data_IF_342304591401
#
_entry.id   IF_342304591401
#
_cell.length_a   1.000
_cell.length_b   1.000
_cell.length_c   1.000
_cell.angle_alpha   90.00
_cell.angle_beta   90.00
_cell.angle_gamma   90.00
#
_symmetry.space_group_name_H-M   'P 1'
#
loop_
_entity.id
_entity.type
_entity.pdbx_description
1 polymer ?
#
# COMPACT_ATOMS: atom_id res chain seq x y z
N UNK A 1 3.60 26.00 -2.36
CA UNK A 1 3.60 26.13 -3.75
C UNK A 1 4.85 26.87 -4.03
N UNK A 2 6.07 26.13 -3.88
CA UNK A 2 7.40 27.02 -4.49
C UNK A 2 8.19 26.11 -4.59
N UNK A 3 8.00 24.74 -4.63
CA UNK A 3 9.05 23.43 -4.67
C UNK A 3 9.13 22.73 -6.09
N UNK A 4 8.10 22.12 -6.93
CA UNK A 4 8.05 21.97 -8.15
C UNK A 4 9.28 22.67 -9.37
N UNK A 5 9.52 23.40 -9.42
CA UNK A 5 10.04 23.94 -10.79
C UNK A 5 11.45 23.66 -10.58
N UNK A 6 12.20 22.97 -9.86
CA UNK A 6 13.89 22.89 -9.88
C UNK A 6 13.98 21.22 -10.38
N UNK A 7 13.34 20.48 -10.30
CA UNK A 7 13.49 19.06 -10.84
C UNK A 7 13.19 18.70 -12.40
N UNK A 8 12.71 19.81 -13.00
CA UNK A 8 12.61 19.59 -14.62
C UNK A 8 13.47 20.31 -15.59
N UNK A 9 14.69 20.52 -14.87
CA UNK A 9 15.56 21.47 -15.49
C UNK A 9 17.10 20.47 -15.77
N UNK A 10 17.03 19.77 -14.50
CA UNK A 10 17.95 18.62 -14.44
C UNK A 10 17.76 17.48 -15.36
N UNK A 11 16.78 17.30 -15.93
CA UNK A 11 16.17 15.84 -17.28
C UNK A 11 17.21 16.24 -18.41
N UNK A 12 16.47 17.84 -18.80
CA UNK A 12 16.43 18.04 -20.61
C UNK A 12 18.03 18.06 -20.67
N UNK A 13 19.08 18.40 -19.19
CA UNK A 13 20.43 18.25 -19.90
C UNK A 13 20.87 17.24 -20.11
N UNK A 14 20.57 15.91 -19.50
CA UNK A 14 21.25 14.86 -19.53
C UNK A 14 20.65 13.67 -20.84
N UNK A 15 19.82 14.14 -21.40
CA UNK A 15 19.52 13.55 -22.75
C UNK A 15 20.12 14.29 -23.78
N UNK A 16 20.67 15.18 -24.09
CA UNK A 16 21.48 16.26 -24.86
C UNK A 16 23.04 15.41 -24.79
N UNK A 17 23.33 14.47 -24.47
CA UNK A 17 24.83 14.42 -24.25
C UNK A 17 25.23 12.73 -24.65
N UNK A 18 24.01 11.87 -25.10
CA UNK A 18 24.01 10.53 -26.13
C UNK A 18 23.56 10.53 -27.04
N UNK A 19 23.24 11.58 -28.16
CA UNK A 19 23.11 11.08 -29.48
C UNK A 19 24.81 11.57 -30.22
N UNK A 20 25.00 10.80 -29.98
CA UNK A 20 26.62 10.21 -30.91
C UNK A 20 25.48 10.40 -32.11
N UNK A 21 26.44 10.95 -33.29
CA UNK A 21 25.62 11.17 -34.60
C UNK A 21 25.82 9.70 -34.98
N UNK A 22 25.20 9.39 -35.87
CA UNK A 22 25.14 8.31 -36.93
C UNK A 22 26.22 8.28 -37.76
N UNK A 23 27.59 7.75 -37.88
CA UNK A 23 28.82 8.07 -38.84
C UNK A 23 28.06 7.30 -40.14
N UNK A 24 27.94 8.18 -40.93
CA UNK A 24 27.44 7.17 -42.64
C UNK A 24 28.55 7.18 -42.85
N UNK A 25 28.64 5.78 -43.78
CA UNK A 25 29.86 5.18 -44.21
C UNK A 25 30.65 6.57 -45.26
N UNK A 26 29.92 6.97 -45.54
CA UNK A 26 31.30 8.25 -46.03
C UNK A 26 32.54 8.97 -45.05
N UNK A 27 31.70 9.43 -43.75
CA UNK A 27 32.14 9.96 -43.11
C UNK A 27 33.58 9.48 -41.80
N UNK A 28 33.34 7.86 -42.16
CA UNK A 28 34.21 6.57 -41.77
C UNK A 28 35.19 6.51 -42.85
N UNK A 29 35.29 6.56 -43.72
CA UNK A 29 36.14 6.15 -45.02
C UNK A 29 36.67 7.65 -44.99
N UNK A 30 36.04 8.95 -45.01
CA UNK A 30 36.99 9.99 -44.74
C UNK A 30 37.88 10.07 -43.76
N UNK A 31 37.92 10.12 -42.30
CA UNK A 31 38.36 9.85 -41.13
C UNK A 31 39.32 8.29 -41.50
N UNK A 32 39.18 7.35 -42.03
CA UNK A 32 40.18 6.57 -42.31
C UNK A 32 41.24 7.00 -42.86
N UNK A 33 41.05 7.40 -44.03
CA UNK A 33 42.04 8.66 -45.05
C UNK A 33 42.62 9.38 -44.85
N UNK A 34 42.03 10.35 -43.84
CA UNK A 34 42.20 11.48 -43.46
C UNK A 34 43.61 10.82 -41.96
N UNK A 35 43.34 10.09 -41.85
CA UNK A 35 44.31 9.14 -40.63
C UNK A 35 45.45 8.66 -41.05
N UNK A 36 44.86 8.38 -42.40
CA UNK A 36 46.09 7.24 -43.14
C UNK A 36 47.26 8.33 -43.44
N UNK A 37 46.58 9.25 -44.35
CA UNK A 37 47.00 10.66 -45.06
C UNK A 37 48.03 11.50 -44.07
N UNK A 38 47.38 11.20 -42.77
CA UNK A 38 48.64 12.10 -41.53
C UNK A 38 49.62 11.13 -41.21
N UNK A 39 49.28 9.59 -41.32
CA UNK A 39 50.30 8.84 -40.98
C UNK A 39 51.56 8.66 -42.06
N UNK A 40 51.36 8.94 -43.35
CA UNK A 40 51.79 8.88 -44.06
C UNK A 40 53.10 10.28 -44.97
N UNK A 41 52.32 11.60 -44.20
CA UNK A 41 52.42 12.51 -44.10
C UNK A 41 54.26 12.53 -43.03
N UNK A 42 53.40 12.12 -42.05
CA UNK A 42 54.74 12.40 -40.78
C UNK A 42 55.48 11.02 -41.03
N UNK A 43 55.40 9.71 -41.55
CA UNK A 43 56.17 9.22 -41.57
C UNK A 43 56.51 8.08 -42.62
N UNK A 44 56.18 8.80 -43.70
CA UNK A 44 56.48 8.68 -45.39
C UNK A 44 57.57 9.35 -46.08
N UNK A 45 57.89 10.39 -45.56
CA UNK A 45 58.99 11.48 -46.19
C UNK A 45 60.42 11.13 -44.90
N UNK A 46 60.41 10.61 -44.26
CA UNK A 46 61.38 10.46 -43.06
C UNK A 46 62.71 9.07 -44.51
N UNK A 47 63.74 9.41 -44.88
CA UNK A 47 64.93 8.73 -45.05
C UNK A 47 65.12 7.83 -43.90
N UNK A 48 64.87 6.20 -43.98
CA UNK A 48 65.11 5.02 -43.55
C UNK A 48 66.18 5.83 -42.18
N UNK A 49 65.68 5.98 -41.34
CA UNK A 49 66.48 6.61 -39.84
C UNK A 49 66.71 4.53 -39.54
N UNK A 50 68.04 4.18 -38.80
CA UNK A 50 68.61 3.02 -38.51
C UNK A 50 67.70 2.40 -37.34
N UNK A 51 66.37 3.39 -37.32
CA UNK A 51 65.75 2.46 -36.17
C UNK A 51 64.65 2.36 -36.66
N UNK A 52 64.14 2.24 -37.89
CA UNK A 52 62.64 2.04 -38.28
C UNK A 52 62.94 0.53 -38.83
N UNK A 53 62.14 -0.26 -37.91
CA UNK A 53 62.09 -2.00 -37.77
C UNK A 53 61.22 -2.21 -38.78
N UNK A 54 60.61 -1.10 -39.63
CA UNK A 54 59.19 -1.80 -40.76
C UNK A 54 59.76 -0.35 -42.31
N UNK A 55 60.01 -1.38 -43.03
CA UNK A 55 60.09 -0.71 -44.34
C UNK A 55 58.64 -0.35 -45.35
N UNK A 56 59.04 0.80 -45.79
CA UNK A 56 57.37 1.31 -46.31
C UNK A 56 56.58 0.44 -47.24
N UNK A 57 57.17 -1.00 -47.88
CA UNK A 57 56.76 -2.32 -48.66
C UNK A 57 55.81 -2.94 -47.20
N UNK A 58 56.44 -3.19 -46.36
CA UNK A 58 56.20 -4.31 -44.91
C UNK A 58 54.59 -3.32 -44.31
N UNK A 59 54.89 -2.29 -44.48
CA UNK A 59 53.99 -1.05 -43.60
C UNK A 59 52.30 -1.50 -44.82
N UNK A 60 52.73 -1.08 -46.27
CA UNK A 60 51.72 -1.29 -47.37
C UNK A 60 50.93 -2.79 -47.09
N UNK A 61 51.91 -3.88 -46.85
CA UNK A 61 51.28 -5.00 -47.08
C UNK A 61 50.42 -5.59 -46.00
N UNK A 62 50.68 -4.94 -44.55
CA UNK A 62 50.20 -5.03 -43.57
C UNK A 62 48.82 -4.27 -43.19
N UNK A 63 48.83 -2.75 -43.67
CA UNK A 63 47.63 -2.23 -44.02
C UNK A 63 46.51 -3.11 -45.11
N UNK A 64 47.39 -3.79 -46.21
CA UNK A 64 46.78 -4.25 -46.84
C UNK A 64 45.71 -5.79 -46.26
N UNK A 65 46.52 -6.40 -46.08
CA UNK A 65 46.19 -7.59 -45.00
C UNK A 65 45.12 -7.18 -43.78
N UNK A 66 44.95 -5.83 -43.81
CA UNK A 66 43.96 -5.88 -42.26
C UNK A 66 43.09 -5.18 -42.99
N UNK A 67 42.94 -4.72 -44.62
CA UNK A 67 41.88 -4.72 -45.75
C UNK A 67 41.27 -5.21 -45.66
N UNK A 68 42.08 -6.68 -45.96
CA UNK A 68 41.28 -8.00 -46.57
C UNK A 68 40.65 -8.40 -45.69
N UNK A 69 41.49 -8.26 -44.15
CA UNK A 69 40.57 -9.43 -43.10
C UNK A 69 39.29 -8.38 -42.33
N UNK A 70 39.36 -7.05 -42.45
CA UNK A 70 38.03 -5.98 -42.47
C UNK A 70 37.02 -6.27 -44.01
N UNK A 71 37.48 -6.55 -45.09
CA UNK A 71 36.33 -6.90 -46.02
C UNK A 71 36.09 -8.57 -45.82
N UNK A 72 37.03 -9.51 -45.56
CA UNK A 72 35.98 -11.03 -45.25
C UNK A 72 35.41 -10.58 -43.92
N UNK A 73 35.37 -9.59 -42.98
CA UNK A 73 34.44 -9.89 -41.79
C UNK A 73 32.61 -10.13 -42.15
N UNK A 74 32.32 -10.40 -42.05
CA UNK A 74 31.02 -10.24 -42.29
C UNK A 74 30.42 -8.97 -41.94
N UNK A 75 29.81 -8.10 -42.56
CA UNK A 75 29.32 -6.97 -42.36
C UNK A 75 27.78 -7.08 -41.73
N UNK A 76 27.25 -7.52 -40.41
CA UNK A 76 25.74 -7.57 -40.36
C UNK A 76 24.70 -6.45 -40.71
N UNK A 77 24.34 -6.06 -41.82
CA UNK A 77 23.19 -4.59 -41.48
C UNK A 77 22.12 -4.93 -40.65
N UNK A 78 22.19 -4.12 -39.44
CA UNK A 78 21.00 -4.43 -38.62
C UNK A 78 19.78 -3.95 -39.66
N UNK A 79 18.87 -4.98 -39.21
CA UNK A 79 17.29 -4.43 -39.47
C UNK A 79 16.56 -3.86 -38.61
N UNK A 80 16.27 -2.41 -39.08
CA UNK A 80 15.84 -1.23 -38.84
C UNK A 80 14.58 -1.28 -38.95
N UNK A 81 13.65 -2.20 -39.47
CA UNK A 81 12.64 -2.19 -39.64
C UNK A 81 11.61 -2.08 -38.28
N UNK A 82 10.49 -1.42 -38.62
CA UNK A 82 9.48 -1.21 -37.30
C UNK A 82 9.04 -2.32 -36.63
N UNK A 83 9.34 -3.72 -37.60
CA UNK A 83 8.44 -5.26 -36.77
C UNK A 83 10.03 -5.58 -36.40
N UNK A 84 11.28 -5.56 -37.10
CA UNK A 84 12.52 -5.59 -36.21
C UNK A 84 12.76 -4.78 -34.72
N UNK A 85 12.54 -3.74 -34.64
CA UNK A 85 12.62 -2.94 -33.35
C UNK A 85 11.47 -3.18 -32.48
N UNK A 86 10.68 -3.22 -32.83
CA UNK A 86 9.25 -4.05 -31.96
C UNK A 86 9.88 -5.55 -31.00
N UNK A 87 10.27 -6.43 -31.99
CA UNK A 87 10.86 -7.79 -31.54
C UNK A 87 11.89 -7.83 -30.72
N UNK A 88 12.77 -6.77 -31.10
CA UNK A 88 13.95 -6.28 -30.52
C UNK A 88 13.57 -5.79 -28.86
N UNK A 89 12.35 -5.22 -28.60
CA UNK A 89 11.82 -4.36 -27.60
C UNK A 89 11.50 -5.37 -26.81
N UNK A 90 10.41 -6.34 -27.20
CA UNK A 90 9.44 -7.35 -26.93
C UNK A 90 10.26 -8.68 -26.40
N UNK A 91 11.37 -8.55 -26.82
CA UNK A 91 12.53 -10.18 -26.58
C UNK A 91 13.10 -9.65 -25.39
N UNK A 92 13.30 -8.07 -25.87
CA UNK A 92 14.60 -7.34 -24.03
C UNK A 92 13.68 -7.30 -22.67
N UNK A 93 12.10 -6.75 -23.38
CA UNK A 93 11.22 -6.52 -22.14
C UNK A 93 10.78 -7.95 -21.44
N UNK A 94 10.41 -8.93 -22.01
CA UNK A 94 10.51 -10.40 -21.50
C UNK A 94 11.49 -11.26 -20.80
N UNK A 95 12.64 -10.72 -21.78
CA UNK A 95 13.90 -11.19 -20.57
C UNK A 95 14.26 -10.33 -19.50
N UNK A 96 14.20 -9.44 -19.72
CA UNK A 96 14.29 -8.55 -18.47
C UNK A 96 12.92 -8.87 -17.14
N UNK A 97 12.02 -9.22 -17.74
CA UNK A 97 10.71 -9.69 -16.73
C UNK A 97 11.69 -11.05 -15.85
N UNK A 98 11.31 -11.60 -17.29
CA UNK A 98 12.06 -13.16 -16.47
C UNK A 98 13.23 -13.00 -15.48
N UNK A 99 14.01 -12.38 -16.17
CA UNK A 99 15.11 -12.02 -15.26
C UNK A 99 14.66 -11.94 -13.27
N UNK A 100 13.88 -10.83 -13.74
CA UNK A 100 13.62 -10.09 -12.18
C UNK A 100 13.05 -11.29 -11.64
N UNK A 101 11.97 -12.07 -12.36
CA UNK A 101 10.91 -13.06 -11.28
C UNK A 101 12.38 -14.09 -11.24
N UNK A 102 12.97 -14.65 -11.64
CA UNK A 102 14.23 -15.01 -11.33
C UNK A 102 15.06 -14.80 -10.03
N UNK A 103 15.29 -13.77 -10.05
CA UNK A 103 16.19 -13.09 -9.57
C UNK A 103 14.90 -12.69 -7.70
N UNK A 104 13.72 -12.68 -7.89
CA UNK A 104 13.14 -12.40 -6.59
C UNK A 104 12.50 -14.50 -6.32
N UNK A 105 12.64 -15.13 -7.20
CA UNK A 105 12.83 -16.58 -6.55
C UNK A 105 13.93 -16.46 -5.78
N UNK A 106 15.29 -16.56 -6.74
CA UNK A 106 16.46 -16.93 -5.81
C UNK A 106 16.60 -16.46 -4.89
N UNK A 107 16.61 -14.96 -4.75
CA UNK A 107 17.59 -14.62 -3.82
C UNK A 107 18.68 -14.18 -4.02
N UNK A 108 19.04 -13.17 -4.27
CA UNK A 108 20.94 -13.23 -4.10
C UNK A 108 21.64 -13.30 -2.58
N UNK A 109 20.54 -12.61 -1.36
CA UNK A 109 20.93 -12.25 -0.55
C UNK A 109 20.12 -13.63 1.10
N UNK A 110 19.59 -14.51 0.18
CA UNK A 110 18.59 -15.68 0.87
C UNK A 110 17.08 -14.96 1.46
N UNK A 111 17.01 -13.90 0.71
CA UNK A 111 15.47 -13.33 1.17
C UNK A 111 14.24 -13.78 -0.22
N UNK A 112 15.25 -15.11 -1.04
CA UNK A 112 14.30 -15.19 -2.33
C UNK A 112 13.02 -16.26 -2.35
N UNK A 113 11.92 -16.02 -2.68
CA UNK A 113 10.47 -16.30 -2.73
C UNK A 113 10.74 -17.58 -2.33
N UNK A 114 11.61 -18.88 -2.53
CA UNK A 114 12.11 -20.28 -2.08
C UNK A 114 12.34 -20.18 -0.98
N UNK A 115 12.34 -19.24 -0.25
CA UNK A 115 12.81 -19.08 1.83
C UNK A 115 11.84 -18.31 2.16
N UNK A 116 10.55 -18.36 1.37
CA UNK A 116 9.21 -17.88 2.26
C UNK A 116 8.56 -18.37 2.91
N UNK A 117 8.94 -17.71 4.48
CA UNK A 117 7.68 -18.59 5.45
C UNK A 117 6.37 -18.01 5.94
N UNK A 118 5.27 -18.96 5.93
CA UNK A 118 4.20 -18.57 6.17
C UNK A 118 3.92 -19.03 7.64
N UNK A 119 3.29 -18.40 8.24
CA UNK A 119 2.82 -18.94 9.98
C UNK A 119 1.38 -19.61 9.46
N UNK A 120 1.42 -20.87 10.42
CA UNK A 120 0.06 -21.50 10.09
C UNK A 120 -0.44 -21.72 11.75
N UNK A 121 -1.63 -21.61 11.70
CA UNK A 121 -2.45 -21.90 13.10
C UNK A 121 -3.32 -23.20 13.29
N UNK A 122 -2.76 -24.27 14.03
CA UNK A 122 -3.33 -25.20 13.95
C UNK A 122 -5.10 -24.93 14.75
N UNK A 123 -5.69 -23.67 14.77
CA UNK A 123 -7.00 -23.18 15.65
C UNK A 123 -6.90 -21.99 14.58
N UNK A 124 -7.56 -21.98 13.19
CA UNK A 124 -7.41 -20.64 12.51
C UNK A 124 -8.94 -20.13 12.77
N UNK A 125 -9.74 -20.64 13.43
CA UNK A 125 -11.27 -20.04 13.81
C UNK A 125 -11.06 -19.31 14.88
N UNK A 126 -9.86 -19.61 15.68
CA UNK A 126 -9.65 -18.82 16.86
C UNK A 126 -8.52 -17.63 17.07
N UNK A 127 -7.64 -17.90 15.97
CA UNK A 127 -6.53 -17.05 16.02
C UNK A 127 -5.79 -17.77 14.99
N UNK A 128 -5.42 -16.39 14.01
CA UNK A 128 -4.66 -16.40 12.19
C UNK A 128 -3.53 -15.56 13.12
N UNK A 129 -2.39 -15.76 12.11
CA UNK A 129 -1.13 -15.63 12.17
C UNK A 129 -0.48 -15.36 10.65
N UNK A 130 -0.04 -14.32 10.46
CA UNK A 130 0.67 -13.64 9.28
C UNK A 130 2.17 -13.71 9.78
N UNK A 131 3.18 -14.32 9.10
CA UNK A 131 4.64 -13.96 9.52
C UNK A 131 5.04 -12.99 8.52
N UNK A 132 5.59 -11.43 9.71
CA UNK A 132 6.05 -10.66 9.01
C UNK A 132 7.60 -9.93 9.25
N UNK A 133 7.99 -11.10 9.21
CA UNK A 133 9.90 -11.69 10.10
C UNK A 133 10.59 -11.81 8.95
N UNK A 134 11.65 -11.70 8.83
CA UNK A 134 12.87 -11.78 8.25
C UNK A 134 12.78 -13.79 8.13
N UNK A 135 12.54 -13.61 7.13
CA UNK A 135 13.00 -15.41 6.40
C UNK A 135 14.09 -16.23 6.72
N UNK A 136 15.36 -15.29 6.49
CA UNK A 136 16.57 -15.59 6.66
C UNK A 136 16.98 -15.95 7.85
N UNK A 137 16.36 -15.33 8.93
CA UNK A 137 16.90 -15.60 10.45
C UNK A 137 15.43 -16.15 11.18
N UNK A 138 14.73 -17.21 10.42
CA UNK A 138 13.59 -17.64 11.26
C UNK A 138 13.85 -19.24 11.08
N UNK A 139 14.59 -19.43 12.56
CA UNK A 139 14.11 -20.14 13.70
C UNK A 139 12.60 -21.10 13.56
N UNK A 140 12.52 -22.41 13.69
CA UNK A 140 11.82 -23.02 13.35
C UNK A 140 10.66 -22.55 15.47
N UNK A 141 10.41 -21.38 15.34
CA UNK A 141 9.99 -20.84 16.51
C UNK A 141 8.10 -21.10 16.57
N UNK A 142 7.71 -22.31 17.06
CA UNK A 142 6.53 -21.89 17.64
C UNK A 142 5.89 -20.91 18.91
N UNK A 143 4.89 -20.32 18.43
CA UNK A 143 4.18 -19.94 19.49
C UNK A 143 2.53 -20.57 20.02
N UNK A 144 2.21 -20.70 21.53
CA UNK A 144 0.80 -21.07 21.97
C UNK A 144 0.65 -20.17 22.63
N UNK A 145 -0.63 -19.96 22.25
CA UNK A 145 -1.35 -18.82 22.21
C UNK A 145 -2.81 -19.21 22.93
N UNK A 146 -3.54 -18.72 23.80
CA UNK A 146 -4.54 -19.08 24.62
C UNK A 146 -4.97 -17.59 24.70
N UNK A 147 -6.36 -17.36 24.26
CA UNK A 147 -7.07 -16.56 24.59
C UNK A 147 -8.07 -16.53 25.07
N UNK A 148 -8.48 -16.02 26.27
CA UNK A 148 -9.01 -16.08 27.68
C UNK A 148 -10.46 -14.85 26.64
N UNK A 149 -10.57 -13.90 26.03
CA UNK A 149 -11.21 -12.80 26.14
C UNK A 149 -10.53 -11.70 25.00
N UNK A 150 -11.94 -11.53 23.91
CA UNK A 150 -11.72 -10.64 22.91
C UNK A 150 -11.61 -9.19 23.56
N UNK A 151 -10.82 -8.36 22.71
CA UNK A 151 -11.25 -6.95 22.39
C UNK A 151 -12.52 -6.19 22.06
N UNK A 152 -12.93 -6.19 22.77
CA UNK A 152 -14.70 -5.64 22.59
C UNK A 152 -14.22 -3.82 22.07
N UNK A 153 -14.99 -3.32 21.31
CA UNK A 153 -16.22 -2.16 21.02
C UNK A 153 -16.49 -1.21 21.98
N UNK A 154 -16.66 0.18 22.18
CA UNK A 154 -17.71 0.67 23.26
C UNK A 154 -19.62 0.86 22.12
N UNK A 155 -20.33 0.39 22.34
CA UNK A 155 -21.35 0.50 22.06
C UNK A 155 -22.78 1.29 23.00
N UNK A 156 -23.30 2.68 22.65
CA UNK A 156 -23.65 3.13 23.00
C UNK A 156 -25.30 2.74 22.25
N UNK A 157 -26.63 2.38 23.19
CA UNK A 157 -27.84 2.30 22.72
C UNK A 157 -28.65 3.53 22.77
N UNK A 158 -29.09 4.10 22.56
CA UNK A 158 -30.10 4.93 22.61
C UNK A 158 -31.47 4.20 23.49
N UNK A 159 -32.41 4.78 23.78
CA UNK A 159 -34.23 4.59 23.99
C UNK A 159 -34.22 4.11 22.85
N UNK A 160 -35.33 2.96 22.95
CA UNK A 160 -36.26 2.35 21.82
C UNK A 160 -37.37 3.44 21.84
N UNK A 161 -37.87 4.49 20.81
CA UNK A 161 -38.69 5.13 20.79
C UNK A 161 -39.99 5.11 19.79
N UNK A 162 -40.91 5.13 19.83
CA UNK A 162 -41.67 4.97 19.00
C UNK A 162 -41.58 5.71 17.43
N UNK A 163 -41.27 5.08 16.12
CA UNK A 163 -40.91 5.45 15.15
C UNK A 163 -41.48 6.83 14.78
N UNK A 164 -42.74 6.62 14.72
CA UNK A 164 -43.91 7.63 14.18
C UNK A 164 -44.24 8.92 14.78
N UNK A 165 -43.58 8.76 16.29
CA UNK A 165 -44.13 9.79 17.33
C UNK A 165 -42.71 11.05 17.22
N UNK A 166 -43.23 12.03 17.70
CA UNK A 166 -42.15 13.44 17.42
C UNK A 166 -42.44 13.46 19.75
N UNK A 167 -41.15 13.11 19.56
CA UNK A 167 -40.88 13.18 21.12
C UNK A 167 -40.06 14.54 21.75
N UNK A 168 -39.54 15.10 21.13
CA UNK A 168 -38.78 16.33 21.28
C UNK A 168 -39.52 17.75 20.13
N UNK A 169 -39.53 18.66 20.86
CA UNK A 169 -40.07 20.01 19.87
C UNK A 169 -38.77 20.74 18.91
N UNK A 170 -39.53 21.04 18.04
CA UNK A 170 -38.83 21.96 16.67
C UNK A 170 -38.09 22.78 17.73
N UNK A 171 -36.49 23.04 16.16
CA UNK A 171 -35.39 23.59 16.74
C UNK A 171 -34.19 23.33 16.49
N UNK A 172 -33.25 24.13 16.85
CA UNK A 172 -31.98 23.87 17.04
C UNK A 172 -31.13 23.02 17.72
N UNK A 173 -30.61 22.02 17.78
CA UNK A 173 -30.01 21.04 18.69
C UNK A 173 -28.71 21.08 18.55
N UNK A 174 -27.53 20.34 19.64
CA UNK A 174 -25.99 20.39 19.57
C UNK A 174 -25.93 19.52 20.53
N UNK A 175 -24.68 18.87 20.22
CA UNK A 175 -24.38 17.94 21.46
C UNK A 175 -22.39 18.07 21.23
N UNK A 176 -21.99 17.88 22.02
CA UNK A 176 -20.24 17.76 22.00
C UNK A 176 -20.22 15.96 22.20
N UNK A 177 -18.99 15.34 21.08
CA UNK A 177 -19.48 14.07 21.00
C UNK A 177 -16.99 13.79 21.22
N UNK A 178 -17.05 13.74 22.65
CA UNK A 178 -15.36 13.41 22.47
C UNK A 178 -14.71 11.85 22.26
N UNK A 179 -13.73 12.20 21.73
CA UNK A 179 -12.96 11.07 21.62
C UNK A 179 -11.92 11.34 21.03
N UNK A 180 -10.88 10.08 21.51
CA UNK A 180 -9.02 10.72 21.21
C UNK A 180 -8.80 11.63 22.12
N UNK A 181 -9.49 12.52 22.83
CA UNK A 181 -8.89 13.52 23.48
C UNK A 181 -9.49 14.91 22.56
N UNK A 182 -10.14 14.46 21.60
CA UNK A 182 -10.76 15.49 20.71
C UNK A 182 -12.03 15.78 21.09
N UNK A 183 -12.99 17.32 21.17
CA UNK A 183 -14.28 17.05 21.34
C UNK A 183 -14.67 17.66 19.59
N UNK A 184 -15.95 16.94 19.35
CA UNK A 184 -16.63 17.40 17.87
C UNK A 184 -18.22 18.17 18.19
N UNK A 185 -18.47 19.01 17.97
CA UNK A 185 -19.57 19.87 18.33
C UNK A 185 -20.69 19.18 16.39
N UNK A 186 -21.33 18.41 17.07
CA UNK A 186 -22.59 18.36 16.62
C UNK A 186 -23.88 18.77 16.21
N UNK A 187 -24.16 19.96 15.82
CA UNK A 187 -24.90 20.93 15.09
C UNK A 187 -26.15 20.22 14.18
N UNK A 188 -27.27 20.17 14.52
CA UNK A 188 -28.57 20.40 13.85
C UNK A 188 -29.97 20.74 13.86
N UNK A 189 -30.58 20.74 12.95
CA UNK A 189 -32.30 21.31 13.05
C UNK A 189 -32.69 19.85 13.16
N UNK A 190 -34.23 20.30 14.16
CA UNK A 190 -35.29 19.18 14.28
C UNK A 190 -36.59 20.14 13.52
N UNK A 191 -37.01 19.20 12.45
CA UNK A 191 -37.88 20.18 11.93
C UNK A 191 -39.33 20.01 12.39
N UNK A 192 -40.75 20.21 12.48
CA UNK A 192 -42.18 20.03 13.03
C UNK A 192 -42.80 19.29 12.37
N UNK A 193 -42.11 18.15 11.27
CA UNK A 193 -42.75 17.34 10.66
C UNK A 193 -41.60 15.96 11.11
N UNK A 194 -40.92 16.30 11.40
CA UNK A 194 -39.55 15.12 12.02
C UNK A 194 -40.04 13.87 12.82
N UNK A 195 -40.28 13.06 12.92
CA UNK A 195 -40.69 11.70 13.95
C UNK A 195 -39.14 11.17 14.27
N UNK A 196 -39.29 10.49 15.35
CA UNK A 196 -38.07 9.90 16.02
C UNK A 196 -37.27 9.42 15.19
N UNK A 197 -37.77 9.03 13.99
CA UNK A 197 -37.30 7.45 13.25
C UNK A 197 -36.31 8.92 12.43
N UNK A 198 -37.14 9.40 11.81
CA UNK A 198 -36.29 10.48 10.59
C UNK A 198 -35.02 11.55 11.28
N UNK A 199 -35.52 11.88 13.03
CA UNK A 199 -34.30 12.20 13.74
C UNK A 199 -33.16 11.04 13.83
N UNK A 200 -33.05 10.08 14.69
CA UNK A 200 -32.44 8.84 14.58
C UNK A 200 -31.17 8.47 13.02
N UNK A 201 -32.63 8.55 11.93
CA UNK A 201 -31.40 8.61 11.32
C UNK A 201 -31.00 9.50 10.15
N UNK A 202 -30.61 10.53 10.77
CA UNK A 202 -30.52 12.05 10.38
C UNK A 202 -29.43 12.23 11.51
N UNK A 203 -28.89 11.62 13.01
CA UNK A 203 -28.08 11.28 13.35
C UNK A 203 -27.04 10.47 13.34
N UNK A 204 -27.65 9.35 12.53
CA UNK A 204 -27.11 8.35 11.99
C UNK A 204 -25.90 8.71 11.01
N UNK A 205 -26.29 9.52 9.45
CA UNK A 205 -25.98 9.85 8.35
C UNK A 205 -25.03 11.05 9.37
N UNK A 206 -25.06 11.80 10.21
CA UNK A 206 -24.41 12.93 10.45
C UNK A 206 -22.82 12.44 11.36
N UNK A 207 -23.17 11.40 12.11
CA UNK A 207 -22.05 11.08 12.75
C UNK A 207 -21.17 10.07 11.99
N UNK A 208 -21.62 9.17 10.81
CA UNK A 208 -21.05 8.38 10.07
C UNK A 208 -20.73 9.46 8.84
N UNK A 209 -20.85 10.34 8.42
CA UNK A 209 -20.16 11.39 7.86
C UNK A 209 -19.01 12.15 8.08
N UNK A 210 -19.28 12.30 9.74
CA UNK A 210 -17.89 12.38 10.16
C UNK A 210 -16.79 12.03 10.31
N UNK A 211 -16.75 10.57 9.95
CA UNK A 211 -15.73 9.89 9.92
C UNK A 211 -14.24 10.22 11.15
N UNK A 212 -14.87 10.08 12.12
CA UNK A 212 -13.97 9.85 13.41
C UNK A 212 -13.90 8.71 14.24
N UNK A 213 -14.09 7.55 13.33
CA UNK A 213 -13.69 6.26 14.29
C UNK A 213 -15.29 6.32 14.79
N UNK A 214 -16.48 6.84 14.43
CA UNK A 214 -17.79 5.79 14.94
C UNK A 214 -18.74 5.18 13.80
N UNK A 215 -19.27 4.05 14.07
CA UNK A 215 -20.46 3.85 13.35
C UNK A 215 -21.62 3.97 14.05
N UNK A 216 -22.72 4.54 13.44
CA UNK A 216 -23.98 5.14 14.12
C UNK A 216 -25.14 4.14 13.10
N UNK A 217 -26.30 4.02 13.38
CA UNK A 217 -26.85 2.88 12.50
C UNK A 217 -28.35 2.82 13.96
N UNK A 218 -29.52 2.50 13.27
CA UNK A 218 -31.08 2.56 13.50
C UNK A 218 -31.27 1.12 13.69
N UNK A 219 -31.47 0.71 15.45
CA UNK A 219 -32.11 -0.78 15.29
C UNK A 219 -33.39 -0.74 15.43
N UNK A 220 -34.09 -1.83 15.92
CA UNK A 220 -35.36 -1.91 15.59
C UNK A 220 -35.88 -3.12 16.86
N UNK A 221 -36.56 -2.62 17.95
CA UNK A 221 -36.87 -3.88 18.81
C UNK A 221 -37.85 -4.53 18.12
N UNK A 222 -38.52 -5.93 19.56
CA UNK A 222 -39.57 -6.90 18.81
C UNK A 222 -40.94 -6.24 18.73
N UNK A 223 -40.98 -4.97 19.08
CA UNK A 223 -42.53 -4.06 19.19
C UNK A 223 -42.27 -3.12 17.85
N UNK A 224 -41.52 -3.15 17.32
CA UNK A 224 -41.12 -1.64 16.01
C UNK A 224 -40.84 -0.34 16.93
N UNK A 225 -39.96 -0.29 18.02
CA UNK A 225 -39.57 0.65 18.39
C UNK A 225 -37.80 0.82 17.82
N UNK A 226 -37.73 1.71 17.43
CA UNK A 226 -36.46 2.61 17.16
C UNK A 226 -35.29 3.10 17.91
N UNK A 227 -34.34 2.70 18.04
CA UNK A 227 -33.00 3.43 18.73
C UNK A 227 -31.91 3.60 18.04
N UNK A 228 -31.07 4.33 18.32
CA UNK A 228 -30.03 4.53 17.48
C UNK A 228 -28.68 4.07 18.13
N UNK A 229 -27.90 3.76 17.86
CA UNK A 229 -26.84 2.70 18.22
C UNK A 229 -25.62 3.56 17.48
N UNK A 230 -24.61 3.81 18.64
CA UNK A 230 -23.43 4.40 18.25
C UNK A 230 -22.21 3.01 18.77
N UNK A 231 -21.52 2.90 17.66
CA UNK A 231 -20.47 1.71 18.38
C UNK A 231 -19.19 2.87 17.25
N UNK A 232 -18.02 2.33 18.47
CA UNK A 232 -16.37 2.70 18.00
C UNK A 232 -15.71 1.84 16.96
N UNK A 233 -15.06 2.30 16.18
CA UNK A 233 -14.31 1.34 15.41
C UNK A 233 -13.13 1.15 16.01
N UNK A 234 -12.67 1.62 17.10
CA UNK A 234 -11.44 1.04 18.23
C UNK A 234 -12.01 0.41 19.34
N UNK A 235 -11.30 -0.41 19.68
CA UNK A 235 -11.94 -1.37 20.57
C UNK A 235 -11.12 -1.05 22.04
N UNK A 236 -10.98 -2.05 23.15
CA UNK A 236 -10.13 -1.79 24.59
C UNK A 236 -9.66 -0.50 25.17
N UNK A 237 -9.59 -0.58 26.29
CA UNK A 237 -9.49 0.50 26.50
C UNK A 237 -8.16 0.86 27.68
N UNK A 238 -7.85 2.35 28.17
CA UNK A 238 -7.27 2.49 29.19
C UNK A 238 -7.03 2.71 30.31
N UNK A 239 -6.29 2.54 31.56
CA UNK A 239 -6.51 2.18 32.68
C UNK A 239 -6.96 3.40 32.99
N UNK A 240 -6.86 4.64 32.31
CA UNK A 240 -7.50 5.83 32.75
C UNK A 240 -8.33 6.23 32.61
N UNK A 241 -9.05 5.97 30.75
CA UNK A 241 -10.47 6.11 30.38
C UNK A 241 -11.10 4.86 30.25
N UNK A 242 -12.97 4.72 30.83
CA UNK A 242 -13.32 3.51 31.27
C UNK A 242 -13.97 3.31 29.58
N UNK A 243 -13.44 4.41 29.02
CA UNK A 243 -15.15 4.79 27.22
C UNK A 243 -13.99 5.30 26.41
N UNK A 244 -14.02 4.94 25.13
CA UNK A 244 -13.51 5.44 24.17
C UNK A 244 -14.14 6.35 23.51
N UNK A 245 -15.38 6.85 23.81
CA UNK A 245 -16.29 8.11 23.15
C UNK A 245 -17.27 8.70 24.30
N UNK A 246 -17.54 9.47 24.74
CA UNK A 246 -18.78 9.88 25.50
C UNK A 246 -19.44 11.05 24.82
N UNK A 247 -20.97 11.31 25.38
CA UNK A 247 -21.53 12.49 24.28
C UNK A 247 -21.91 13.33 25.80
N UNK A 248 -21.97 14.49 25.59
CA UNK A 248 -22.59 15.85 26.26
C UNK A 248 -23.20 17.10 25.94
N UNK A 249 -23.80 17.02 26.65
CA UNK A 249 -24.27 18.80 25.90
C UNK A 249 -23.45 19.36 25.95
N UNK A 250 -24.06 19.94 24.73
CA UNK A 250 -22.70 21.42 24.47
C UNK A 250 -23.13 22.55 25.52
N UNK A 251 -22.56 23.02 25.93
CA UNK A 251 -22.73 24.32 26.69
C UNK A 251 -22.42 25.85 26.27
N UNK A 252 -21.95 25.83 24.74
CA UNK A 252 -21.84 27.21 24.36
C UNK A 252 -23.12 27.80 23.89
N UNK A 253 -23.47 28.46 25.23
CA UNK A 253 -24.34 29.65 25.30
C UNK A 253 -24.43 30.39 23.88
N UNK A 254 -25.13 30.05 23.30
CA UNK A 254 -25.59 31.07 21.73
C UNK A 254 -25.80 32.85 22.51
N UNK A 255 -24.55 33.10 23.21
CA UNK A 255 -24.46 34.69 23.67
C UNK A 255 -25.25 35.39 22.81
N UNK A 256 -25.02 35.60 21.33
CA UNK A 256 -24.94 35.92 20.30
C UNK A 256 -25.96 36.44 19.13
N UNK A 257 -26.82 35.27 19.90
CA UNK A 257 -28.61 35.41 19.45
C UNK A 257 -28.98 36.74 20.18
N UNK A 258 -29.74 37.62 18.92
CA UNK A 258 -30.34 38.78 19.52
C UNK A 258 -31.59 38.56 20.30
N UNK A 259 -32.25 37.79 19.85
CA UNK A 259 -33.35 36.97 20.30
C UNK A 259 -33.95 36.83 21.55
N UNK A 260 -32.62 35.98 21.99
CA UNK A 260 -32.54 35.31 23.18
C UNK A 260 -33.41 36.55 23.99
N UNK A 261 -34.48 35.76 24.75
CA UNK A 261 -35.34 36.90 25.79
C UNK A 261 -34.83 35.64 27.57
N UNK A 262 -34.06 36.46 28.09
CA UNK A 262 -33.63 35.76 29.28
C UNK A 262 -34.82 35.45 30.33
N UNK A 263 -35.30 34.19 30.81
CA UNK A 263 -36.40 33.78 31.38
C UNK A 263 -37.74 33.27 30.76
N UNK A 264 -37.56 33.61 29.32
CA UNK A 264 -38.62 33.16 28.30
C UNK A 264 -37.99 31.72 27.39
N UNK A 265 -36.81 31.82 26.91
CA UNK A 265 -36.32 31.11 26.33
C UNK A 265 -35.76 29.87 26.86
N UNK A 266 -35.95 28.83 26.67
CA UNK A 266 -35.04 27.49 27.38
C UNK A 266 -33.46 27.60 27.36
N UNK A 267 -32.78 27.51 28.08
CA UNK A 267 -31.84 27.96 27.96
C UNK A 267 -31.20 26.13 27.10
N UNK A 268 -30.17 26.96 26.06
CA UNK A 268 -29.67 25.91 25.08
C UNK A 268 -28.95 24.39 25.83
N UNK A 269 -28.62 24.80 26.90
CA UNK A 269 -28.11 23.80 27.93
C UNK A 269 -29.43 22.84 28.18
N UNK A 270 -30.08 23.36 28.57
CA UNK A 270 -30.92 22.29 29.20
C UNK A 270 -32.29 21.79 27.92
N UNK A 271 -32.17 21.97 26.86
CA UNK A 271 -32.83 21.64 25.82
C UNK A 271 -32.14 20.25 25.54
N UNK A 272 -30.72 20.60 25.33
CA UNK A 272 -29.67 19.91 24.42
C UNK A 272 -29.56 18.91 25.37
N UNK A 273 -29.47 18.60 27.02
CA UNK A 273 -29.52 17.53 28.03
C UNK A 273 -30.62 17.01 27.58
N UNK A 274 -31.88 17.59 27.99
CA UNK A 274 -33.45 16.90 28.00
C UNK A 274 -33.10 15.91 26.56
N UNK A 275 -32.74 16.82 25.16
CA UNK A 275 -32.53 15.99 24.09
C UNK A 275 -31.66 14.50 23.90
N UNK A 276 -30.45 14.79 24.99
CA UNK A 276 -29.50 13.60 24.82
C UNK A 276 -30.50 12.33 25.83
N UNK A 277 -30.79 12.68 26.83
CA UNK A 277 -31.57 12.01 27.99
C UNK A 277 -33.00 11.33 27.06
N UNK A 278 -33.41 12.01 26.30
CA UNK A 278 -34.83 11.56 25.96
C UNK A 278 -34.48 10.53 24.58
N UNK A 279 -33.22 10.43 24.03
CA UNK A 279 -32.40 9.57 23.22
C UNK A 279 -31.80 8.36 23.66
N UNK A 280 -31.35 9.16 24.91
CA UNK A 280 -30.38 7.99 25.79
C UNK A 280 -28.36 7.94 24.65
N UNK A 281 -28.58 9.27 24.17
CA UNK A 281 -27.19 9.10 23.44
C UNK A 281 -25.93 8.71 24.29
N UNK A 282 -26.18 9.30 25.70
CA UNK A 282 -24.70 9.15 26.52
C UNK A 282 -25.04 7.50 27.02
N UNK A 283 -25.84 6.45 26.90
CA UNK A 283 -25.99 5.73 27.57
C UNK A 283 -25.56 4.72 27.50
N UNK A 284 -24.70 3.98 27.99
CA UNK A 284 -23.02 2.69 27.44
C UNK A 284 -23.71 1.78 27.61
N UNK A 285 -24.03 1.04 26.81
CA UNK A 285 -25.10 -0.80 26.81
C UNK A 285 -23.57 -1.97 26.73
N UNK A 286 -22.93 -0.98 26.15
CA UNK A 286 -21.34 -1.83 26.17
C UNK A 286 -20.20 -1.49 26.40
N UNK A 287 -19.43 -1.64 27.77
CA UNK A 287 -18.19 -0.89 27.34
C UNK A 287 -16.90 -1.35 26.84
N UNK A 288 -16.46 -0.92 26.48
CA UNK A 288 -15.04 -1.11 25.53
C UNK A 288 -14.52 -2.18 27.07
N UNK A 289 -13.71 -3.39 26.14
CA UNK A 289 -12.61 -4.29 27.04
C UNK A 289 -11.77 -4.64 25.85
N UNK A 290 -10.20 -5.01 26.62
CA UNK A 290 -9.64 -5.34 26.15
C UNK A 290 -9.01 -6.95 25.85
N UNK A 291 -9.01 -7.57 25.06
CA UNK A 291 -8.42 -8.78 24.70
C UNK A 291 -6.85 -9.41 26.00
N UNK A 292 -7.53 -10.43 26.34
CA UNK A 292 -7.00 -11.15 27.72
C UNK A 292 -6.25 -12.00 26.93
N UNK A 293 -5.14 -12.30 26.69
CA UNK A 293 -4.64 -13.55 26.00
C UNK A 293 -3.38 -14.21 26.70
N UNK A 294 -2.77 -15.28 26.64
CA UNK A 294 -1.51 -15.85 27.19
C UNK A 294 -0.23 -15.69 25.83
N UNK A 295 0.94 -15.89 25.82
CA UNK A 295 1.77 -16.18 24.56
C UNK A 295 2.79 -16.82 25.28
N UNK A 296 2.71 -18.25 24.92
CA UNK A 296 3.93 -19.57 25.49
C UNK A 296 3.37 -19.72 27.78
N UNK A 297 2.27 -19.17 28.02
CA UNK A 297 1.59 -19.08 29.15
C UNK A 297 2.16 -17.74 29.73
N UNK A 298 2.71 -17.10 29.43
CA UNK A 298 2.69 -15.57 29.91
C UNK A 298 1.39 -14.53 29.39
N UNK A 299 1.09 -14.43 30.34
CA UNK A 299 -0.26 -13.41 30.37
C UNK A 299 -0.18 -12.05 29.89
N UNK A 300 -0.80 -11.33 29.10
CA UNK A 300 -1.02 -10.45 27.87
C UNK A 300 -2.50 -9.98 27.83
N UNK A 301 -2.11 -8.59 28.00
CA UNK A 301 -3.25 -7.53 26.99
C UNK A 301 -3.06 -6.96 26.62
N UNK A 302 -4.41 -6.76 25.47
CA UNK A 302 -4.44 -5.88 24.15
C UNK A 302 -5.55 -4.83 24.21
N UNK A 303 -5.44 -3.62 23.76
CA UNK A 303 -6.18 -2.96 23.00
C UNK A 303 -7.32 -3.52 22.18
N UNK A 304 -6.64 -3.84 20.98
CA UNK A 304 -6.83 -4.70 19.65
C UNK A 304 -6.83 -5.92 19.93
N UNK A 305 -7.68 -6.70 18.87
CA UNK A 305 -7.30 -8.35 18.64
C UNK A 305 -6.28 -8.59 17.51
N UNK A 306 -5.78 -7.81 17.16
CA UNK A 306 -4.90 -7.33 15.93
C UNK A 306 -3.33 -6.72 16.93
N UNK A 307 -3.03 -7.86 17.01
CA UNK A 307 -1.28 -7.86 17.84
C UNK A 307 0.01 -7.88 16.87
N UNK A 308 1.00 -7.78 17.48
CA UNK A 308 2.50 -8.28 16.83
C UNK A 308 3.24 -8.30 17.70
N UNK A 309 3.78 -9.88 17.83
CA UNK A 309 4.60 -10.58 18.52
C UNK A 309 6.01 -10.39 18.37
N UNK A 310 6.83 -9.72 18.89
CA UNK A 310 8.53 -9.87 18.35
C UNK A 310 8.82 -9.04 17.18
N UNK A 311 7.62 -8.26 16.45
CA UNK A 311 7.75 -7.84 15.18
C UNK A 311 7.99 -9.12 14.02
N UNK A 312 8.16 -10.41 14.02
CA UNK A 312 8.05 -11.33 13.73
C UNK A 312 6.44 -11.75 13.20
N UNK A 313 5.24 -12.00 14.01
CA UNK A 313 3.84 -12.25 13.70
C UNK A 313 3.56 -11.38 13.97
N UNK A 314 2.69 -10.97 13.15
CA UNK A 314 1.14 -10.29 12.90
C UNK A 314 -0.17 -11.35 13.17
N UNK A 315 -0.22 -11.38 14.53
CA UNK A 315 -1.68 -12.44 14.74
C UNK A 315 -3.14 -11.58 15.11
N UNK A 316 -4.14 -12.26 14.90
CA UNK A 316 -5.37 -11.73 14.97
C UNK A 316 -6.65 -12.78 15.68
N UNK A 317 -7.06 -12.24 16.62
CA UNK A 317 -7.88 -13.29 17.25
C UNK A 317 -9.04 -13.03 17.06
N UNK A 318 -9.75 -14.33 16.34
CA UNK A 318 -11.05 -14.34 16.14
C UNK A 318 -12.25 -15.03 16.88
N UNK A 319 -11.49 -15.81 17.95
CA UNK A 319 -12.33 -16.55 19.35
C UNK A 319 -11.76 -16.56 20.35
N UNK A 320 -12.43 -16.98 21.44
CA UNK A 320 -11.57 -17.59 22.76
C UNK A 320 -11.60 -18.74 22.46
N UNK A 321 -10.23 -19.45 23.08
CA UNK A 321 -9.85 -20.63 22.77
C UNK A 321 -10.40 -21.77 24.13
N UNK A 322 -10.42 -22.54 23.96
CA UNK A 322 -10.55 -23.58 25.36
C UNK A 322 -9.22 -24.21 25.63
N UNK A 323 -8.30 -24.48 24.49
CA UNK A 323 -6.94 -24.78 24.70
C UNK A 323 -5.99 -24.24 23.55
N UNK A 324 -4.95 -23.82 24.11
CA UNK A 324 -4.09 -23.13 23.33
C UNK A 324 -3.91 -23.46 21.74
N UNK A 325 -3.73 -22.65 21.03
CA UNK A 325 -3.27 -22.56 19.45
C UNK A 325 -2.20 -22.47 19.32
N UNK A 326 -1.38 -23.63 18.56
CA UNK A 326 -0.14 -23.21 18.47
C UNK A 326 0.35 -22.76 16.87
N UNK A 327 0.69 -21.96 17.07
CA UNK A 327 1.25 -20.67 15.77
C UNK A 327 2.75 -21.48 15.11
N UNK A 328 3.00 -21.89 14.10
CA UNK A 328 4.49 -22.73 13.63
C UNK A 328 4.56 -21.95 12.45
N UNK A 329 5.78 -21.93 12.05
CA UNK A 329 6.49 -21.46 11.02
C UNK A 329 6.72 -22.76 9.51
N UNK A 330 6.14 -22.68 9.06
CA UNK A 330 5.92 -23.62 7.28
C UNK A 330 6.79 -22.51 6.10
N UNK A 331 7.26 -23.52 6.03
CA UNK A 331 7.73 -22.76 4.19
C UNK A 331 5.93 -22.34 3.22
N UNK A 332 6.40 -21.28 2.53
CA UNK A 332 5.15 -20.77 1.57
C UNK A 332 5.03 -21.28 0.56
N UNK A 333 4.62 -22.79 0.68
CA UNK A 333 4.18 -23.43 -0.69
C UNK A 333 3.37 -22.94 -1.81
N UNK A 334 2.80 -21.94 -1.53
CA UNK A 334 1.42 -21.24 -2.33
C UNK A 334 2.30 -20.44 -3.32
N UNK A 335 2.81 -19.41 -2.53
CA UNK A 335 4.05 -18.38 -2.85
C UNK A 335 5.06 -18.81 -3.54
N UNK A 336 5.74 -19.97 -3.34
CA UNK A 336 6.88 -20.95 -4.10
C UNK A 336 6.14 -21.52 -5.57
N UNK A 337 4.79 -21.96 -5.16
CA UNK A 337 4.18 -22.31 -6.74
C UNK A 337 3.54 -21.05 -7.50
N UNK A 338 3.11 -20.28 -6.86
CA UNK A 338 2.78 -19.57 -7.72
C UNK A 338 4.01 -18.78 -8.29
N UNK A 339 5.17 -18.27 -7.88
CA UNK A 339 6.06 -17.54 -8.40
C UNK A 339 7.21 -18.78 -8.95
N UNK A 340 6.88 -20.10 -9.23
CA UNK A 340 7.53 -20.97 -10.08
C UNK A 340 6.49 -21.35 -11.41
N UNK A 341 5.10 -21.15 -11.19
CA UNK A 341 4.21 -21.22 -12.16
C UNK A 341 4.01 -19.73 -13.06
N UNK A 342 4.42 -18.42 -12.74
CA UNK A 342 4.93 -17.51 -12.77
C UNK A 342 6.41 -17.32 -13.85
N UNK A 343 7.31 -17.98 -13.47
CA UNK A 343 8.57 -18.04 -14.02
C UNK A 343 8.62 -18.63 -15.40
N UNK A 344 7.87 -20.32 -15.07
CA UNK A 344 7.65 -21.05 -16.45
C UNK A 344 6.35 -20.06 -17.52
N UNK A 345 5.71 -19.55 -17.15
CA UNK A 345 4.64 -18.67 -17.47
C UNK A 345 5.61 -17.45 -18.63
N UNK A 346 6.80 -16.80 -17.70
CA UNK A 346 7.27 -16.03 -18.47
C UNK A 346 8.81 -16.61 -19.44
N UNK A 347 8.90 -17.99 -18.95
CA UNK A 347 9.85 -18.73 -20.01
C UNK A 347 9.00 -18.93 -21.23
N UNK A 348 7.84 -19.46 -21.33
CA UNK A 348 6.93 -19.45 -22.27
C UNK A 348 6.37 -18.26 -23.21
N UNK A 349 6.21 -17.49 -22.64
CA UNK A 349 5.87 -16.49 -23.07
C UNK A 349 7.53 -15.63 -24.06
N UNK A 350 8.41 -15.91 -23.47
CA UNK A 350 9.78 -15.43 -24.61
C UNK A 350 10.28 -17.18 -25.23
N UNK A 351 10.29 -17.67 -25.25
CA UNK A 351 9.85 -19.02 -25.85
C UNK A 351 9.23 -18.92 -27.23
N UNK A 352 8.09 -18.48 -27.26
CA UNK A 352 6.92 -18.16 -28.29
C UNK A 352 7.54 -16.82 -29.21
N UNK A 353 8.13 -15.73 -28.45
CA UNK A 353 8.23 -14.63 -29.09
C UNK A 353 9.35 -15.26 -29.78
N UNK A 354 10.60 -15.99 -29.38
CA UNK A 354 11.90 -16.36 -30.43
C UNK A 354 11.46 -17.23 -31.04
N UNK A 355 10.13 -18.02 -31.12
CA UNK A 355 9.64 -19.28 -32.09
C UNK A 355 8.79 -18.16 -33.44
N UNK A 356 8.46 -17.22 -33.41
CA UNK A 356 7.41 -16.46 -34.01
C UNK A 356 8.51 -15.77 -35.21
N UNK A 357 10.04 -15.61 -34.56
CA UNK A 357 10.54 -14.88 -35.21
C UNK A 357 11.54 -16.10 -36.39
N UNK A 358 11.20 -17.10 -35.51
CA UNK A 358 12.30 -18.54 -36.34
C UNK A 358 11.97 -18.59 -37.78
N UNK A 359 10.56 -18.74 -38.03
CA UNK A 359 9.37 -18.73 -39.21
C UNK A 359 9.64 -17.58 -40.37
N UNK A 360 9.73 -16.23 -39.59
CA UNK A 360 10.44 -15.28 -40.32
C UNK A 360 12.06 -15.80 -41.14
N UNK A 361 11.54 -16.15 -42.35
CA UNK A 361 13.10 -16.36 -43.11
C UNK A 361 13.39 -15.02 -43.23
N UNK A 362 15.02 -14.86 -42.75
CA UNK A 362 15.78 -13.37 -42.78
C UNK A 362 16.10 -13.74 -44.07
N UNK A 363 15.58 -13.31 -45.53
CA UNK A 363 16.35 -13.08 -46.75
C UNK A 363 17.24 -12.16 -46.45
#
# INVERSE_FOLDING_TARGET
IIFVQKHTIYIRKWISLHFLPIITDKEVTVMISSVYSYYLAQYGHKTNSKYDTHTKAQLKNTYGRVLKSNSQTPTYKADMSEAAQKYAIDLKENARELSNIANELSGSDGHGMVFKKSAVSDNPDAVTATFIGDSSSADDTSLDIEVRQLATSQINTGHYLQPNSRTVKPGDYSFDLNINNLTYEFQFNVDEEESNSDIQNKLARLINRSNIGLNASVSEDSLGNTALNIESDMTGVSVIKPTIFNIRPNNDIQTDNPDFVEGFDEPTMEKNTNFIETYGLDRVTQYPGNAIFSVNGEERSSASNDITINKTFAISFHNTTDKPATISLKDDADSITESITELVSGYNRLVSIAADKENDKFE
#
